data_IF_270085519207
#
_entry.id   IF_270085519207
#
_cell.length_a   1.000
_cell.length_b   1.000
_cell.length_c   1.000
_cell.angle_alpha   90.00
_cell.angle_beta   90.00
_cell.angle_gamma   90.00
#
_symmetry.space_group_name_H-M   'P 1'
#
loop_
_entity.id
_entity.type
_entity.pdbx_description
1 polymer ?
#
# COMPACT_ATOMS: atom_id res chain seq x y z
N UNK A 1 2.51 -25.76 -4.62
CA UNK A 1 3.41 -25.96 -6.17
C UNK A 1 2.93 -26.08 -7.25
N UNK A 2 1.60 -26.17 -7.44
CA UNK A 2 1.15 -26.73 -9.01
C UNK A 2 1.11 -25.83 -9.85
N UNK A 3 0.83 -24.30 -9.23
CA UNK A 3 1.56 -23.16 -10.26
C UNK A 3 2.17 -23.17 -11.78
N UNK A 4 3.60 -24.19 -10.84
CA UNK A 4 4.79 -23.93 -11.59
C UNK A 4 5.10 -25.23 -12.59
N UNK A 5 4.28 -25.96 -11.81
CA UNK A 5 4.56 -27.47 -13.18
C UNK A 5 4.25 -27.44 -14.51
N UNK A 6 3.89 -26.48 -14.79
CA UNK A 6 2.94 -26.28 -16.36
C UNK A 6 4.59 -25.75 -16.75
N UNK A 7 5.33 -24.71 -16.48
CA UNK A 7 6.10 -23.72 -16.59
C UNK A 7 7.81 -24.77 -16.88
N UNK A 8 7.89 -25.85 -15.74
CA UNK A 8 8.87 -26.44 -15.39
C UNK A 8 8.61 -27.50 -16.30
N UNK A 9 7.86 -27.82 -16.96
CA UNK A 9 7.72 -29.41 -18.43
C UNK A 9 8.21 -28.70 -19.56
N UNK A 10 8.47 -27.56 -20.15
CA UNK A 10 9.10 -27.31 -20.91
C UNK A 10 10.69 -27.56 -21.12
N UNK A 11 11.25 -27.91 -19.65
CA UNK A 11 12.60 -27.75 -19.01
C UNK A 11 13.20 -29.25 -18.92
N UNK A 12 13.97 -29.83 -19.55
CA UNK A 12 14.87 -30.72 -18.94
C UNK A 12 15.69 -30.73 -17.72
N UNK A 13 15.42 -30.56 -16.54
CA UNK A 13 16.10 -30.50 -15.51
C UNK A 13 15.89 -31.76 -14.63
N UNK A 14 17.15 -31.54 -13.64
CA UNK A 14 17.37 -32.26 -12.34
C UNK A 14 17.43 -31.50 -11.20
N UNK A 15 16.66 -32.01 -10.09
CA UNK A 15 16.64 -31.16 -8.64
C UNK A 15 17.54 -32.07 -7.96
N UNK A 16 18.97 -30.99 -7.87
CA UNK A 16 19.90 -31.41 -6.71
C UNK A 16 19.88 -30.32 -5.71
N UNK A 17 19.88 -30.97 -4.52
CA UNK A 17 20.52 -30.16 -3.22
C UNK A 17 21.88 -29.73 -3.28
N UNK A 18 22.59 -28.46 -3.38
CA UNK A 18 23.25 -27.74 -3.07
C UNK A 18 23.75 -27.11 -1.32
N UNK A 19 24.25 -27.72 -0.76
CA UNK A 19 24.48 -27.21 0.80
C UNK A 19 25.27 -25.59 0.61
N UNK A 20 24.84 -25.01 1.41
CA UNK A 20 24.72 -23.41 1.79
C UNK A 20 25.83 -23.19 1.11
N UNK A 21 27.37 -23.62 2.10
CA UNK A 21 28.88 -23.23 1.78
C UNK A 21 29.02 -23.74 0.30
N UNK A 22 28.68 -24.27 -0.37
CA UNK A 22 29.04 -24.49 -1.64
C UNK A 22 27.92 -23.61 -2.74
N UNK A 23 27.51 -22.80 -2.63
CA UNK A 23 26.43 -22.08 -3.21
C UNK A 23 26.72 -20.48 -3.01
N UNK A 24 27.93 -20.15 -3.45
CA UNK A 24 28.81 -19.06 -2.71
C UNK A 24 28.23 -18.04 -3.94
N UNK A 25 28.12 -18.28 -5.03
CA UNK A 25 27.83 -17.36 -6.27
C UNK A 25 26.38 -16.94 -5.95
N UNK A 26 25.52 -17.77 -6.11
CA UNK A 26 24.53 -17.38 -5.88
C UNK A 26 23.70 -16.87 -4.56
N UNK A 27 24.16 -17.27 -3.80
CA UNK A 27 24.32 -16.50 -2.50
C UNK A 27 24.50 -14.84 -3.15
N UNK A 28 25.65 -14.81 -3.11
CA UNK A 28 26.56 -13.42 -3.48
C UNK A 28 25.32 -12.81 -4.24
N UNK A 29 24.78 -13.70 -5.78
CA UNK A 29 23.93 -12.33 -6.57
C UNK A 29 22.68 -11.97 -5.81
N UNK A 30 22.02 -13.39 -4.53
CA UNK A 30 20.73 -13.08 -3.93
C UNK A 30 21.02 -11.47 -2.83
N UNK A 31 22.19 -11.80 -2.46
CA UNK A 31 22.20 -10.24 -1.21
C UNK A 31 22.37 -9.24 -1.79
N UNK A 32 21.27 -9.18 -1.80
CA UNK A 32 20.99 -7.14 -2.38
C UNK A 32 22.12 -6.25 -1.39
N UNK A 33 22.94 -5.52 -1.37
CA UNK A 33 23.79 -4.98 -0.26
C UNK A 33 22.16 -3.19 0.29
N UNK A 34 21.53 -3.55 -1.31
CA UNK A 34 20.55 -2.43 -0.30
C UNK A 34 19.47 -3.04 0.26
N UNK A 35 19.56 -3.99 1.01
CA UNK A 35 18.70 -4.91 1.85
C UNK A 35 19.15 -5.29 3.03
N UNK A 36 20.84 -4.89 3.27
CA UNK A 36 21.10 -5.00 4.45
C UNK A 36 21.03 -4.07 5.58
N UNK A 37 20.19 -4.55 7.26
CA UNK A 37 19.34 -3.48 7.93
C UNK A 37 21.20 -3.13 8.31
N UNK A 38 21.42 -1.74 8.09
CA UNK A 38 21.90 -1.51 9.37
C UNK A 38 21.53 -1.77 10.90
N UNK A 39 22.25 -2.43 11.35
CA UNK A 39 22.01 -2.23 12.74
C UNK A 39 22.48 -1.07 13.25
N UNK A 40 21.30 -0.32 13.36
CA UNK A 40 22.14 1.29 14.21
C UNK A 40 20.70 1.26 15.09
N UNK A 41 21.43 0.71 16.29
CA UNK A 41 20.49 1.33 17.65
C UNK A 41 19.18 0.90 17.47
N UNK A 42 18.83 -0.49 18.42
CA UNK A 42 16.72 -0.61 19.18
C UNK A 42 16.58 0.41 19.52
N UNK A 43 16.36 1.99 19.32
CA UNK A 43 15.27 2.85 20.23
C UNK A 43 15.27 3.83 19.23
N UNK A 44 15.03 3.33 18.22
CA UNK A 44 14.47 5.01 17.02
C UNK A 44 13.54 4.07 16.30
N UNK A 45 12.08 4.65 16.44
CA UNK A 45 11.25 4.46 15.36
C UNK A 45 11.57 4.70 14.27
N UNK A 46 12.16 4.34 13.63
CA UNK A 46 12.66 4.22 11.90
C UNK A 46 11.26 4.22 11.34
N UNK A 47 11.08 5.83 11.38
CA UNK A 47 10.09 5.59 9.57
C UNK A 47 10.51 5.16 8.71
N UNK A 48 10.71 3.77 8.23
CA UNK A 48 10.92 3.10 7.14
C UNK A 48 10.60 4.41 5.77
N UNK A 49 11.64 5.49 5.83
CA UNK A 49 11.18 6.10 4.21
C UNK A 49 12.02 4.78 3.11
N UNK A 50 10.44 4.08 2.83
CA UNK A 50 10.84 3.29 1.69
C UNK A 50 11.08 4.83 0.73
N UNK A 51 11.57 5.06 0.34
CA UNK A 51 11.94 5.91 -0.70
C UNK A 51 10.59 5.53 -1.72
N UNK A 52 9.19 5.57 -1.77
CA UNK A 52 8.44 6.03 -2.35
C UNK A 52 8.99 6.66 -3.36
N UNK A 53 9.06 6.32 -4.37
CA UNK A 53 8.94 7.66 -5.93
C UNK A 53 8.39 8.20 -5.28
N UNK A 54 8.79 9.64 -5.09
CA UNK A 54 7.17 10.85 -5.08
C UNK A 54 6.67 10.69 -6.00
N UNK A 55 5.40 10.22 -5.94
CA UNK A 55 4.86 9.92 -6.99
C UNK A 55 3.36 11.09 -6.76
N UNK A 56 3.21 12.06 -7.39
CA UNK A 56 2.77 13.05 -7.69
C UNK A 56 0.97 12.20 -7.33
N UNK A 57 0.93 10.91 -6.82
CA UNK A 57 -0.15 9.97 -6.38
C UNK A 57 -0.87 10.94 -5.60
N UNK A 58 -0.14 11.07 -4.11
CA UNK A 58 -0.64 11.62 -3.30
C UNK A 58 -1.59 13.01 -3.27
N UNK A 59 -0.52 13.67 -3.94
CA UNK A 59 -1.18 14.93 -4.73
C UNK A 59 -1.92 15.03 -5.12
N UNK A 60 -2.45 14.00 -6.19
CA UNK A 60 -3.61 13.79 -6.80
C UNK A 60 -4.74 13.55 -5.89
N UNK A 61 -4.39 12.19 -4.90
CA UNK A 61 -5.16 12.12 -4.00
C UNK A 61 -6.02 13.66 -3.58
N UNK A 62 -4.78 14.36 -2.70
CA UNK A 62 -5.24 15.25 -1.76
C UNK A 62 -5.95 16.07 -2.70
N UNK A 63 -5.21 16.38 -4.09
CA UNK A 63 -6.26 17.45 -4.54
C UNK A 63 -7.58 16.98 -5.64
N UNK A 64 -8.34 15.55 -5.48
CA UNK A 64 -9.09 15.06 -5.63
C UNK A 64 -9.98 14.99 -4.45
N UNK A 65 -9.76 15.43 -3.56
CA UNK A 65 -10.55 15.15 -2.13
C UNK A 65 -11.11 16.49 -2.97
N UNK A 66 -10.90 17.67 -3.13
CA UNK A 66 -11.77 18.78 -3.86
C UNK A 66 -12.98 18.18 -4.39
N UNK A 67 -13.46 16.96 -4.87
CA UNK A 67 -14.08 16.68 -5.84
C UNK A 67 -15.20 16.00 -4.92
N UNK A 68 -14.74 15.27 -3.97
CA UNK A 68 -16.06 14.53 -3.61
C UNK A 68 -15.86 14.87 -2.53
N UNK A 69 -17.52 15.25 -2.58
CA UNK A 69 -18.44 15.50 -1.13
C UNK A 69 -18.28 14.84 0.00
N UNK A 70 -18.27 13.51 0.16
CA UNK A 70 -18.42 12.63 1.41
C UNK A 70 -16.71 13.01 2.04
N UNK A 71 -16.03 13.19 1.23
CA UNK A 71 -14.32 13.64 1.90
C UNK A 71 -14.42 14.35 2.12
N UNK A 72 -15.27 15.54 1.71
CA UNK A 72 -15.04 16.74 2.24
C UNK A 72 -15.93 17.32 3.71
N UNK A 73 -17.10 16.25 3.75
CA UNK A 73 -17.42 16.79 5.22
C UNK A 73 -16.87 15.76 6.29
N UNK A 74 -16.02 14.53 5.63
CA UNK A 74 -15.13 14.03 6.74
C UNK A 74 -13.93 15.25 7.15
N UNK A 75 -13.30 15.76 6.36
CA UNK A 75 -11.98 16.89 6.16
C UNK A 75 -12.80 18.04 7.05
N UNK A 76 -13.75 18.49 7.11
CA UNK A 76 -14.47 19.81 7.76
C UNK A 76 -14.76 19.59 9.17
N UNK A 77 -15.03 17.99 9.26
CA UNK A 77 -15.44 17.25 10.72
C UNK A 77 -13.91 17.52 11.47
N UNK A 78 -12.92 17.11 11.03
CA UNK A 78 -11.77 16.86 11.84
C UNK A 78 -11.21 18.18 11.38
N UNK A 79 -11.66 19.45 10.75
CA UNK A 79 -10.75 20.42 10.66
C UNK A 79 -11.50 21.36 12.42
N UNK A 80 -12.84 20.90 12.12
CA UNK A 80 -13.76 22.12 13.61
C UNK A 80 -14.69 21.04 13.73
N UNK A 81 -14.43 19.99 14.60
CA UNK A 81 -15.30 18.65 15.18
C UNK A 81 -16.50 19.36 16.07
N UNK A 82 -17.43 19.17 15.66
CA UNK A 82 -19.18 20.06 16.37
C UNK A 82 -20.19 18.98 15.96
N UNK A 83 -21.36 18.93 16.55
CA UNK A 83 -22.55 18.50 16.34
C UNK A 83 -23.13 18.59 15.08
N UNK A 84 -22.62 20.17 14.51
CA UNK A 84 -23.15 20.56 13.28
C UNK A 84 -22.32 20.45 12.57
N UNK A 85 -21.13 19.80 12.19
CA UNK A 85 -20.31 19.24 11.28
C UNK A 85 -20.42 17.62 11.13
N UNK A 86 -20.90 17.29 12.51
CA UNK A 86 -21.42 15.70 12.74
C UNK A 86 -22.25 15.35 11.67
N UNK A 87 -23.62 16.67 11.75
CA UNK A 87 -24.69 15.96 11.49
C UNK A 87 -24.68 16.64 9.56
N UNK A 88 -23.30 16.75 9.12
CA UNK A 88 -23.10 17.24 7.41
C UNK A 88 -22.96 15.73 7.03
N UNK A 89 -22.04 14.99 7.87
CA UNK A 89 -21.95 13.45 7.50
C UNK A 89 -22.64 12.63 6.89
N UNK A 90 -22.50 11.74 6.30
CA UNK A 90 -23.50 10.78 5.61
C UNK A 90 -23.51 9.70 7.01
N UNK A 91 -24.86 8.97 7.12
CA UNK A 91 -25.55 8.36 8.56
C UNK A 91 -24.48 7.19 8.63
N UNK A 92 -23.90 6.53 7.33
CA UNK A 92 -22.95 5.25 7.47
C UNK A 92 -21.47 5.83 7.81
N UNK A 93 -21.06 6.98 7.15
CA UNK A 93 -20.07 7.66 8.01
C UNK A 93 -19.78 8.33 9.32
N UNK A 94 -21.19 8.67 9.87
CA UNK A 94 -21.23 8.86 10.99
C UNK A 94 -21.03 7.74 11.93
N UNK A 95 -21.46 6.64 11.82
CA UNK A 95 -21.50 5.50 12.19
C UNK A 95 -19.57 4.83 12.65
N UNK A 96 -19.10 5.28 11.69
CA UNK A 96 -17.60 5.09 11.46
C UNK A 96 -15.92 6.18 11.44
N UNK A 97 -17.11 7.14 11.68
CA UNK A 97 -16.35 8.84 12.00
C UNK A 97 -15.31 7.80 13.01
N UNK A 98 -15.31 7.51 13.78
CA UNK A 98 -13.92 6.96 14.92
C UNK A 98 -13.22 6.35 14.57
N UNK A 99 -13.01 5.52 13.42
CA UNK A 99 -12.11 4.86 12.65
C UNK A 99 -11.40 5.88 11.44
N UNK A 100 -11.91 7.13 11.20
CA UNK A 100 -11.35 7.90 10.36
C UNK A 100 -10.10 8.55 10.98
N UNK A 101 -8.92 9.36 10.66
CA UNK A 101 -7.91 10.28 10.82
C UNK A 101 -7.70 10.80 10.01
N UNK A 102 -7.19 12.00 10.30
CA UNK A 102 -6.23 13.44 9.36
C UNK A 102 -4.34 13.35 9.58
N UNK A 103 -4.04 13.15 8.37
CA UNK A 103 -2.71 13.53 8.55
C UNK A 103 -2.10 13.86 7.55
N UNK A 104 -1.23 14.64 8.00
CA UNK A 104 -0.77 15.25 6.52
C UNK A 104 -1.39 15.62 5.37
N UNK A 105 -2.83 16.45 5.92
CA UNK A 105 -4.00 16.52 4.78
C UNK A 105 -4.36 15.03 4.25
N UNK A 106 -3.86 13.58 4.37
CA UNK A 106 -4.40 12.82 4.17
C UNK A 106 -5.65 12.17 5.08
N UNK A 107 -6.44 11.77 4.28
CA UNK A 107 -7.82 10.66 5.23
C UNK A 107 -7.30 9.18 5.21
N UNK A 108 -6.92 8.82 6.81
CA UNK A 108 -7.00 7.57 6.58
C UNK A 108 -8.04 6.60 7.68
N UNK A 109 -8.19 5.92 6.87
CA UNK A 109 -9.10 4.60 7.59
C UNK A 109 -8.59 3.24 8.67
N UNK A 110 -8.81 3.19 9.51
CA UNK A 110 -8.64 1.86 10.01
C UNK A 110 -9.57 0.68 9.77
N UNK A 111 -9.30 -0.73 9.35
CA UNK A 111 -9.90 -1.68 9.10
C UNK A 111 -9.70 -2.53 10.64
N UNK A 112 -11.07 -3.19 10.85
CA UNK A 112 -10.82 -3.93 12.25
C UNK A 112 -9.47 -5.00 12.38
N UNK A 113 -9.20 -5.27 11.09
CA UNK A 113 -8.73 -6.72 10.86
C UNK A 113 -7.10 -6.56 10.71
N UNK A 114 -6.49 -5.49 10.53
CA UNK A 114 -5.53 -5.46 10.33
C UNK A 114 -4.47 -4.79 10.90
N UNK A 115 -5.10 -3.80 11.74
CA UNK A 115 -4.73 -2.56 12.22
C UNK A 115 -3.43 -1.66 11.69
N UNK A 116 -4.04 -1.94 10.66
CA UNK A 116 -3.38 -0.97 9.07
C UNK A 116 -4.29 0.37 9.10
N UNK A 117 -3.43 1.39 9.07
CA UNK A 117 -3.83 3.07 8.20
C UNK A 117 -3.89 2.76 6.69
N UNK A 118 -5.13 2.95 6.07
CA UNK A 118 -5.01 3.13 5.18
C UNK A 118 -5.36 4.24 4.23
N UNK A 119 -5.14 4.80 3.38
CA UNK A 119 -5.63 5.97 2.82
C UNK A 119 -6.46 6.05 1.70
N UNK A 120 -8.20 7.03 2.44
CA UNK A 120 -9.02 7.18 1.71
C UNK A 120 -8.96 7.76 0.24
N UNK A 121 -9.11 6.97 -0.82
CA UNK A 121 -9.44 6.98 -2.41
C UNK A 121 -10.88 7.84 -2.43
N UNK A 122 -10.60 9.02 -3.04
CA UNK A 122 -11.52 9.87 -3.25
C UNK A 122 -12.50 8.92 -4.78
N UNK A 123 -13.64 9.15 -4.61
CA UNK A 123 -14.51 8.85 -5.76
C UNK A 123 -14.54 9.48 -7.27
N UNK A 124 -12.67 8.97 -7.88
CA UNK A 124 -12.35 9.57 -8.90
C UNK A 124 -12.10 8.52 -9.73
N UNK A 125 -12.62 8.23 -11.07
CA UNK A 125 -12.25 7.16 -11.49
C UNK A 125 -10.86 6.98 -12.22
N UNK A 126 -10.25 8.35 -12.85
CA UNK A 126 -9.01 8.15 -13.30
C UNK A 126 -7.96 7.40 -12.46
N UNK A 127 -8.10 8.29 -11.18
CA UNK A 127 -7.27 8.03 -9.91
C UNK A 127 -7.17 6.58 -9.44
N UNK A 128 -8.31 6.08 -9.12
CA UNK A 128 -8.42 4.75 -9.20
C UNK A 128 -7.78 3.98 -10.24
N UNK A 129 -8.28 4.22 -11.33
CA UNK A 129 -7.10 3.31 -12.57
C UNK A 129 -5.83 3.28 -12.21
N UNK A 130 -5.42 4.90 -12.38
CA UNK A 130 -4.01 4.97 -11.79
C UNK A 130 -3.49 4.61 -10.89
N UNK A 131 -4.30 4.10 -9.63
CA UNK A 131 -3.50 3.34 -8.62
C UNK A 131 -3.84 2.04 -8.53
N UNK A 132 -4.75 1.56 -9.20
CA UNK A 132 -4.79 0.08 -9.88
C UNK A 132 -3.50 -0.29 -10.93
N UNK A 133 -3.43 0.57 -11.98
CA UNK A 133 -1.96 0.48 -13.05
C UNK A 133 -1.16 0.66 -12.48
N UNK A 134 -0.53 1.30 -11.24
CA UNK A 134 0.54 1.54 -10.86
C UNK A 134 1.02 -0.06 -9.74
N UNK A 135 -0.17 0.10 -9.01
CA UNK A 135 0.39 -1.14 -8.16
C UNK A 135 -0.01 -2.52 -8.85
N UNK A 136 -0.57 -2.40 -10.22
CA UNK A 136 -0.21 -3.92 -10.75
C UNK A 136 0.94 -3.94 -12.19
N UNK A 137 1.60 -2.91 -12.56
CA UNK A 137 2.64 -2.92 -13.46
C UNK A 137 3.66 -2.53 -13.25
N UNK A 138 3.59 -2.07 -11.90
CA UNK A 138 5.12 -1.90 -10.56
C UNK A 138 5.95 -3.02 -11.47
N UNK A 139 7.09 -2.50 -11.04
CA UNK A 139 8.10 -3.21 -11.96
C UNK A 139 8.66 -4.71 -11.25
N UNK A 140 8.06 -4.69 -10.17
CA UNK A 140 8.08 -5.66 -8.86
C UNK A 140 6.97 -6.51 -8.89
N UNK A 141 5.16 -6.03 -9.39
CA UNK A 141 4.37 -6.62 -9.22
C UNK A 141 4.76 -7.93 -10.24
N UNK A 142 4.87 -8.98 -9.80
CA UNK A 142 4.58 -9.96 -10.77
C UNK A 142 2.70 -10.13 -11.28
N UNK A 143 2.70 -9.47 -12.41
CA UNK A 143 1.22 -9.57 -12.73
C UNK A 143 0.13 -10.41 -12.26
N UNK A 144 -0.53 -10.45 -11.18
CA UNK A 144 -1.57 -10.98 -10.62
C UNK A 144 -2.99 -11.32 -12.07
N UNK A 145 -3.15 -11.78 -11.98
CA UNK A 145 -4.13 -12.34 -13.36
C UNK A 145 -5.45 -12.20 -12.46
N UNK A 146 -6.53 -11.90 -13.26
CA UNK A 146 -7.90 -11.35 -12.84
C UNK A 146 -8.72 -11.97 -11.75
N UNK A 147 -7.99 -13.09 -11.09
CA UNK A 147 -8.77 -13.63 -9.85
C UNK A 147 -8.09 -12.90 -8.25
N UNK A 148 -7.54 -12.05 -8.21
CA UNK A 148 -7.18 -11.05 -7.28
C UNK A 148 -7.67 -9.99 -7.31
N UNK A 149 -8.67 -9.83 -7.68
CA UNK A 149 -9.64 -8.75 -7.79
C UNK A 149 -10.76 -8.49 -6.36
#
# INVERSE_FOLDING_TARGET
MARWLSFFVEYNFQVEYKPGRLNVVADALSRRPDYAVHTTDANTIGVVRTSTPSSSLLDDVRSAYANDADVKHLLDYFAAPSDKSRQKLAKHLRARVHRYRVHNRLLLYSAVDDNADRVVVPDDHELKLRITYEYHDARTSGHPGREKT
#
